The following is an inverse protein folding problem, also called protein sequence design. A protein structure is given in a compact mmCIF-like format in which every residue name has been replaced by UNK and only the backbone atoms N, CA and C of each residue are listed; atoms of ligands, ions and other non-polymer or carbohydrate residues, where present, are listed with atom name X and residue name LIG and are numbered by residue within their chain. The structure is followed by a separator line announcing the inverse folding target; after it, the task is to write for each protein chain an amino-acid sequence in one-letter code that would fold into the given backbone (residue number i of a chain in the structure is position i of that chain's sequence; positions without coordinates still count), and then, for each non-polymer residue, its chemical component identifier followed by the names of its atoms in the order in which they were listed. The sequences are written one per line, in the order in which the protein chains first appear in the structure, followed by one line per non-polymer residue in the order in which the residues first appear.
data_IF_934592046517
#
_entry.id   IF_934592046517
#
_cell.length_a   1.000
_cell.length_b   1.000
_cell.length_c   1.000
_cell.angle_alpha   90.00
_cell.angle_beta   90.00
_cell.angle_gamma   90.00
#
_symmetry.space_group_name_H-M   'P 1'
#
loop_
_entity.id
_entity.type
_entity.pdbx_description
1 polymer ?
#
# COMPACT_ATOMS: atom_id res chain seq x y z
N UNK A 1 38.41 -83.54 26.48
CA UNK A 1 37.07 -83.13 26.42
C UNK A 1 37.46 -81.34 25.75
N UNK A 2 36.62 -81.89 24.64
CA UNK A 2 36.44 -80.50 23.71
C UNK A 2 35.25 -79.59 24.38
N UNK A 3 35.62 -77.54 24.03
CA UNK A 3 34.41 -77.55 23.84
C UNK A 3 35.21 -75.94 23.57
N UNK A 4 35.11 -75.72 21.90
CA UNK A 4 35.17 -74.08 21.16
C UNK A 4 33.55 -74.12 21.34
N UNK A 5 33.88 -72.71 21.37
CA UNK A 5 32.22 -71.19 21.41
C UNK A 5 32.91 -70.45 21.06
N UNK A 6 32.34 -70.68 19.73
CA UNK A 6 31.87 -69.64 18.13
C UNK A 6 31.92 -68.08 18.80
N UNK A 7 33.04 -67.60 18.42
CA UNK A 7 33.59 -65.91 17.98
C UNK A 7 32.23 -65.45 16.68
N UNK A 8 31.28 -64.80 17.14
CA UNK A 8 30.63 -64.36 15.91
C UNK A 8 31.24 -63.28 15.13
N UNK A 9 31.48 -63.66 14.18
CA UNK A 9 32.15 -62.52 12.94
C UNK A 9 31.02 -61.44 12.55
N UNK A 10 31.22 -60.41 12.82
CA UNK A 10 30.67 -59.34 12.39
C UNK A 10 31.10 -58.73 10.88
N UNK A 11 30.14 -59.33 10.02
CA UNK A 11 30.02 -59.55 8.26
C UNK A 11 30.26 -57.77 8.45
N UNK A 12 31.16 -56.74 8.42
CA UNK A 12 31.27 -55.82 7.54
C UNK A 12 31.02 -55.65 5.83
N UNK A 13 29.47 -55.50 5.88
CA UNK A 13 29.26 -55.78 4.30
C UNK A 13 29.99 -53.75 4.24
N UNK A 14 30.86 -54.14 3.00
CA UNK A 14 31.41 -53.50 2.51
C UNK A 14 31.18 -53.23 0.98
N UNK A 15 29.15 -52.09 1.26
CA UNK A 15 29.12 -51.90 0.20
C UNK A 15 29.61 -50.83 -0.60
N UNK A 16 30.59 -51.25 -1.89
CA UNK A 16 30.32 -50.01 -2.99
C UNK A 16 30.15 -49.80 -3.80
N UNK A 17 30.09 -48.55 -3.83
CA UNK A 17 29.13 -48.04 -5.30
C UNK A 17 29.25 -48.24 -6.36
N UNK A 18 28.30 -48.55 -7.78
CA UNK A 18 29.05 -48.89 -8.77
C UNK A 18 29.42 -47.76 -9.52
N UNK A 19 30.29 -47.39 -10.71
CA UNK A 19 30.64 -46.08 -11.75
C UNK A 19 28.93 -45.34 -12.18
N UNK A 20 28.31 -46.67 -12.69
CA UNK A 20 27.29 -46.14 -13.09
C UNK A 20 25.83 -45.50 -11.96
N UNK A 21 26.14 -46.10 -10.90
CA UNK A 21 25.30 -45.52 -9.48
C UNK A 21 25.79 -43.92 -9.14
N UNK A 22 26.53 -43.91 -9.38
CA UNK A 22 27.74 -42.40 -9.13
C UNK A 22 27.29 -41.88 -10.20
N UNK A 23 27.30 -41.67 -11.48
CA UNK A 23 26.96 -41.11 -12.95
C UNK A 23 25.46 -40.57 -12.50
N UNK A 24 24.64 -41.77 -12.60
CA UNK A 24 22.73 -41.60 -12.14
C UNK A 24 22.89 -40.34 -11.26
N UNK A 25 23.20 -40.62 -9.90
CA UNK A 25 23.29 -40.20 -8.82
C UNK A 25 23.73 -38.53 -9.30
N UNK A 26 24.68 -38.49 -9.78
CA UNK A 26 24.94 -36.68 -10.33
C UNK A 26 23.97 -36.29 -11.07
N UNK A 27 23.36 -37.25 -11.89
CA UNK A 27 22.41 -36.91 -13.17
C UNK A 27 21.18 -35.99 -12.41
N UNK A 28 20.84 -36.69 -11.53
CA UNK A 28 19.77 -36.97 -10.83
C UNK A 28 19.70 -35.48 -9.93
N UNK A 29 21.14 -35.28 -9.33
CA UNK A 29 21.05 -34.23 -8.04
C UNK A 29 21.60 -33.00 -9.39
N UNK A 30 21.74 -33.15 -10.24
CA UNK A 30 22.54 -31.75 -10.70
C UNK A 30 20.93 -31.23 -11.65
N UNK A 31 19.96 -32.34 -12.13
CA UNK A 31 18.46 -31.40 -12.72
C UNK A 31 17.75 -31.20 -11.29
N UNK A 32 17.80 -31.57 -10.19
CA UNK A 32 17.06 -31.18 -8.97
C UNK A 32 17.64 -29.93 -8.79
N UNK A 33 19.10 -29.45 -8.22
CA UNK A 33 19.83 -28.34 -8.08
C UNK A 33 18.96 -27.25 -9.05
N UNK A 34 19.25 -27.39 -10.17
CA UNK A 34 18.82 -26.30 -11.47
C UNK A 34 17.30 -25.76 -10.81
N UNK A 35 16.52 -27.16 -10.78
CA UNK A 35 15.24 -26.58 -10.48
C UNK A 35 14.71 -26.10 -9.05
N UNK A 36 15.61 -26.11 -7.95
CA UNK A 36 15.41 -25.71 -6.85
C UNK A 36 16.14 -24.51 -7.03
N UNK A 37 17.12 -24.17 -7.74
CA UNK A 37 17.54 -22.61 -7.62
C UNK A 37 16.65 -21.51 -8.63
N UNK A 38 16.16 -22.41 -9.78
CA UNK A 38 15.11 -21.13 -10.78
C UNK A 38 13.87 -20.91 -9.64
N UNK A 39 13.14 -22.24 -8.72
CA UNK A 39 11.90 -21.65 -7.88
C UNK A 39 12.78 -20.55 -6.76
N UNK A 40 13.87 -21.04 -5.64
CA UNK A 40 14.07 -19.85 -5.47
C UNK A 40 14.33 -18.33 -5.85
N UNK A 41 14.85 -18.50 -7.07
CA UNK A 41 15.05 -16.88 -7.39
C UNK A 41 13.56 -16.21 -8.17
N UNK A 42 12.49 -17.08 -8.42
CA UNK A 42 11.09 -16.88 -8.61
C UNK A 42 10.77 -16.39 -6.91
N UNK A 43 10.33 -17.09 -5.86
CA UNK A 43 10.61 -16.80 -5.05
C UNK A 43 10.46 -15.48 -4.68
N UNK A 44 11.91 -15.32 -4.28
CA UNK A 44 12.62 -14.07 -4.15
C UNK A 44 12.44 -13.03 -4.57
N UNK A 45 12.07 -12.98 -6.19
CA UNK A 45 11.66 -11.95 -7.02
C UNK A 45 9.91 -11.68 -6.48
N UNK A 46 9.09 -12.63 -5.90
CA UNK A 46 7.82 -12.39 -5.78
C UNK A 46 7.63 -11.69 -3.85
N UNK A 47 8.68 -12.53 -2.87
CA UNK A 47 8.82 -11.36 -2.15
C UNK A 47 9.33 -10.12 -2.09
N UNK A 48 9.77 -9.44 -3.11
CA UNK A 48 10.23 -8.22 -3.47
C UNK A 48 8.76 -7.48 -4.00
N UNK A 49 8.45 -8.31 -4.58
CA UNK A 49 7.20 -7.51 -5.22
C UNK A 49 5.75 -7.39 -3.60
N UNK A 50 5.33 -8.58 -3.06
CA UNK A 50 5.01 -8.34 -1.83
C UNK A 50 4.85 -7.24 -0.84
N UNK A 51 6.57 -7.37 -0.73
CA UNK A 51 6.68 -6.22 0.03
C UNK A 51 6.49 -4.82 -0.19
N UNK A 52 6.66 -4.18 -1.40
CA UNK A 52 6.79 -3.22 -1.89
C UNK A 52 4.97 -3.02 -2.09
N UNK A 53 4.10 -3.97 -2.03
CA UNK A 53 2.56 -3.61 -2.27
C UNK A 53 1.72 -3.57 -1.05
N UNK A 54 2.73 -4.41 0.24
CA UNK A 54 2.87 -4.25 1.32
C UNK A 54 2.71 -2.77 1.79
N UNK A 55 3.62 -1.85 1.40
CA UNK A 55 4.56 -0.89 1.69
C UNK A 55 2.97 -0.11 0.99
N UNK A 56 2.28 0.02 0.19
CA UNK A 56 1.77 1.04 -0.88
C UNK A 56 0.45 0.85 0.43
N UNK A 57 -0.26 -0.32 0.18
CA UNK A 57 -1.11 -0.82 1.44
C UNK A 57 -1.28 0.01 2.69
N UNK A 58 -0.11 -0.21 3.31
CA UNK A 58 -0.07 0.94 4.61
C UNK A 58 -0.03 2.20 4.40
N UNK A 59 0.69 2.18 3.41
CA UNK A 59 0.67 3.94 2.99
C UNK A 59 -0.71 4.67 2.56
N UNK A 60 -1.18 4.06 1.70
CA UNK A 60 -2.44 4.14 1.31
C UNK A 60 -3.90 4.19 2.44
N UNK A 61 -3.83 2.98 3.46
CA UNK A 61 -4.43 3.25 4.80
C UNK A 61 -3.71 4.30 5.82
N UNK A 62 -3.20 5.01 5.54
CA UNK A 62 -2.42 6.21 6.28
C UNK A 62 -3.11 7.17 5.65
N UNK A 63 -2.65 7.23 4.23
CA UNK A 63 -3.32 8.77 3.86
C UNK A 63 -4.90 8.62 3.26
N UNK A 64 -5.69 7.55 3.50
CA UNK A 64 -6.82 7.91 4.01
C UNK A 64 -7.54 8.22 5.46
N UNK A 65 -7.08 7.22 6.42
CA UNK A 65 -7.44 7.70 7.44
C UNK A 65 -7.08 9.25 7.98
N UNK A 66 -5.73 9.74 7.44
CA UNK A 66 -5.64 11.05 7.68
C UNK A 66 -6.38 12.04 6.97
N UNK A 67 -6.82 11.77 5.90
CA UNK A 67 -7.76 12.69 5.17
C UNK A 67 -9.10 12.04 5.97
N UNK A 68 -9.69 11.09 5.93
CA UNK A 68 -10.63 10.86 6.85
C UNK A 68 -10.83 11.57 8.33
N UNK A 69 -9.76 11.84 8.84
CA UNK A 69 -9.49 12.77 9.88
C UNK A 69 -10.00 14.10 9.20
N UNK A 70 -9.43 14.78 8.93
CA UNK A 70 -9.70 16.13 8.52
C UNK A 70 -11.17 15.96 8.06
N UNK A 71 -11.76 15.74 7.50
CA UNK A 71 -12.86 15.63 6.79
C UNK A 71 -14.03 15.54 7.61
N UNK A 72 -13.91 14.61 8.51
CA UNK A 72 -14.99 13.98 9.96
C UNK A 72 -14.87 15.57 10.65
N UNK A 73 -13.66 16.02 11.22
CA UNK A 73 -13.37 17.22 12.12
C UNK A 73 -13.30 18.37 11.52
N UNK A 74 -13.00 18.90 10.69
CA UNK A 74 -13.58 20.01 9.78
C UNK A 74 -14.83 20.21 8.95
N UNK A 75 -15.51 21.47 9.11
CA UNK A 75 -16.12 22.06 7.48
C UNK A 75 -15.50 22.14 6.58
N UNK A 76 -16.22 21.71 5.19
CA UNK A 76 -15.82 21.64 4.30
C UNK A 76 -16.24 22.92 3.12
N UNK A 77 -15.13 23.34 2.72
CA UNK A 77 -15.50 24.10 1.56
C UNK A 77 -16.20 23.50 0.01
N UNK A 78 -17.24 24.12 -0.19
CA UNK A 78 -18.00 23.89 -1.11
C UNK A 78 -17.35 24.07 -2.19
N UNK A 79 -17.19 23.52 -3.14
CA UNK A 79 -16.60 23.84 -4.60
C UNK A 79 -17.96 24.34 -5.64
N UNK A 80 -18.13 25.91 -5.72
CA UNK A 80 -19.23 26.81 -6.63
C UNK A 80 -18.81 26.68 -7.80
N UNK A 81 -17.91 27.01 -7.66
CA UNK A 81 -17.10 27.55 -8.77
C UNK A 81 -15.84 26.17 -10.13
N UNK A 82 -16.08 24.91 -9.23
CA UNK A 82 -15.45 24.05 -10.09
C UNK A 82 -15.93 22.90 -9.01
N UNK A 83 -17.23 22.33 -10.58
CA UNK A 83 -17.16 21.44 -9.83
C UNK A 83 -16.87 20.20 -9.77
N UNK A 84 -16.82 18.83 -8.69
CA UNK A 84 -16.01 17.77 -9.01
C UNK A 84 -15.66 16.87 -10.30
N UNK A 85 -14.91 16.57 -10.57
CA UNK A 85 -14.06 15.67 -9.03
C UNK A 85 -12.65 17.11 -9.29
N UNK A 86 -12.20 17.41 -8.10
CA UNK A 86 -11.52 18.31 -7.68
C UNK A 86 -10.00 17.72 -7.30
N UNK A 87 -8.88 18.43 -7.77
CA UNK A 87 -7.43 17.72 -6.87
C UNK A 87 -7.13 18.45 -5.80
N UNK A 88 -7.68 18.94 -5.04
CA UNK A 88 -7.55 19.57 -4.08
C UNK A 88 -8.62 19.39 -3.12
N UNK A 89 -8.45 19.80 -1.87
CA UNK A 89 -9.78 19.46 -0.95
C UNK A 89 -9.37 20.78 -0.26
N UNK A 90 -10.34 21.97 0.37
CA UNK A 90 -10.44 23.07 0.94
C UNK A 90 -11.58 22.62 2.18
N UNK A 91 -10.80 23.17 3.29
CA UNK A 91 -11.73 23.61 4.51
C UNK A 91 -11.92 24.87 4.85
N UNK A 92 -13.59 25.15 5.34
CA UNK A 92 -13.29 26.50 6.18
C UNK A 92 -12.14 26.85 7.23
N UNK A 93 -12.01 28.45 7.60
CA UNK A 93 -11.45 28.52 8.38
C UNK A 93 -11.64 28.16 9.92
N UNK A 94 -11.16 27.50 10.74
CA UNK A 94 -11.34 26.86 12.44
C UNK A 94 -11.81 28.26 12.90
N UNK A 95 -12.22 28.24 14.15
CA UNK A 95 -12.29 29.27 15.47
C UNK A 95 -11.22 30.10 15.73
N UNK A 96 -9.79 29.60 14.79
CA UNK A 96 -8.29 30.09 15.24
C UNK A 96 -7.98 30.87 13.90
N UNK A 97 -8.91 30.47 13.23
CA UNK A 97 -8.81 31.52 12.13
C UNK A 97 -8.16 30.67 10.86
N UNK A 98 -6.93 29.58 11.42
CA UNK A 98 -6.31 28.48 10.60
C UNK A 98 -7.36 28.05 9.40
N UNK A 99 -6.55 28.47 8.12
CA UNK A 99 -7.10 27.91 6.55
C UNK A 99 -6.50 26.02 6.33
N UNK A 100 -6.69 25.13 6.57
CA UNK A 100 -5.89 23.75 5.93
C UNK A 100 -6.68 23.81 4.43
N UNK A 101 -5.65 22.92 4.03
CA UNK A 101 -5.99 21.88 2.60
C UNK A 101 -5.14 21.20 2.35
N UNK A 102 -5.68 19.69 1.75
CA UNK A 102 -5.05 18.76 0.76
C UNK A 102 -5.11 18.85 -0.37
N UNK A 103 -3.71 18.87 -1.11
CA UNK A 103 -3.78 18.87 -2.49
C UNK A 103 -2.36 18.17 -2.81
N UNK A 104 -2.49 17.64 -4.05
CA UNK A 104 -1.34 16.56 -4.47
C UNK A 104 -0.56 18.11 -5.17
N UNK A 105 0.86 17.94 -4.89
CA UNK A 105 2.00 18.68 -5.52
C UNK A 105 3.24 17.82 -5.96
N UNK A 106 3.52 17.65 -7.20
CA UNK A 106 4.52 17.38 -8.07
C UNK A 106 4.40 15.63 -7.52
N UNK A 107 3.20 15.12 -7.68
CA UNK A 107 3.71 13.17 -6.90
C UNK A 107 3.56 13.40 -5.32
N UNK A 108 3.67 13.74 -4.51
CA UNK A 108 3.39 14.16 -3.24
C UNK A 108 2.28 14.92 -2.85
N UNK A 109 1.25 13.91 -1.91
CA UNK A 109 0.17 15.26 -1.26
C UNK A 109 0.56 15.06 0.02
N UNK A 110 -0.08 16.90 0.09
CA UNK A 110 0.62 17.80 0.78
C UNK A 110 -0.35 18.41 2.01
N UNK A 111 -0.44 18.36 2.76
CA UNK A 111 -1.27 19.36 3.72
C UNK A 111 -0.74 20.39 4.31
N UNK A 112 -1.32 21.72 3.36
CA UNK A 112 -0.96 22.67 3.98
C UNK A 112 -1.88 23.33 5.49
N UNK A 113 -1.43 24.25 6.39
CA UNK A 113 -1.70 24.94 7.35
C UNK A 113 -1.03 26.24 7.43
N UNK A 114 -2.12 27.45 6.81
CA UNK A 114 -1.87 29.32 7.04
C UNK A 114 -0.69 28.90 6.07
N UNK A 115 -0.46 28.63 4.88
CA UNK A 115 1.24 28.52 3.57
C UNK A 115 1.57 27.99 4.06
N UNK A 116 1.66 27.10 5.25
CA UNK A 116 2.81 26.11 5.64
C UNK A 116 2.29 24.50 5.29
N UNK A 117 3.33 24.24 4.49
CA UNK A 117 3.27 22.65 3.68
C UNK A 117 3.80 21.86 4.27
N UNK A 118 3.26 20.64 4.55
CA UNK A 118 3.73 19.26 5.25
C UNK A 118 3.08 18.07 4.03
N UNK A 119 4.48 17.75 3.79
CA UNK A 119 4.23 15.90 3.13
C UNK A 119 3.57 15.46 4.17
N UNK A 120 2.71 14.36 3.23
CA UNK A 120 1.87 13.76 4.05
C UNK A 120 2.48 11.54 3.67
N UNK A 121 2.74 11.46 2.28
CA UNK A 121 2.84 10.27 2.03
C UNK A 121 4.73 10.23 2.07
N UNK A 122 4.95 9.05 2.26
CA UNK A 122 6.48 8.13 2.33
C UNK A 122 7.15 8.76 1.01
N UNK A 123 8.52 9.05 1.04
CA UNK A 123 9.67 9.44 -0.12
C UNK A 123 9.46 8.78 -1.17
N UNK A 124 9.80 7.16 -0.72
CA UNK A 124 9.46 5.91 -1.66
C UNK A 124 7.71 5.59 -2.44
N UNK A 125 6.91 6.54 -2.10
CA UNK A 125 5.49 6.52 -2.43
C UNK A 125 5.01 7.44 -3.01
N UNK A 126 4.26 7.50 -4.31
CA UNK A 126 4.01 8.64 -4.86
C UNK A 126 2.54 8.16 -5.48
N UNK A 127 2.09 10.07 -5.36
CA UNK A 127 0.62 9.91 -5.64
C UNK A 127 0.43 10.28 -6.95
N UNK A 128 0.30 9.63 -7.96
CA UNK A 128 -0.40 9.37 -9.54
C UNK A 128 -1.74 10.38 -9.66
N UNK A 129 -2.11 10.07 -9.18
CA UNK A 129 -4.11 10.68 -9.02
C UNK A 129 -4.77 10.46 -7.65
N UNK A 130 -5.44 11.54 -7.63
CA UNK A 130 -5.95 12.48 -6.60
C UNK A 130 -6.90 12.89 -6.86
N UNK A 131 -8.19 12.63 -6.43
CA UNK A 131 -9.51 13.17 -7.08
C UNK A 131 -10.32 13.42 -6.14
N UNK A 132 -11.10 14.20 -5.40
CA UNK A 132 -12.43 14.37 -4.24
C UNK A 132 -13.31 14.46 -5.15
N UNK A 133 -14.72 14.09 -4.59
CA UNK A 133 -16.07 14.18 -5.12
C UNK A 133 -17.14 14.90 -3.66
N UNK A 134 -17.00 16.26 -3.73
CA UNK A 134 -17.52 16.74 -2.13
C UNK A 134 -19.10 16.93 -2.71
N UNK A 135 -19.71 16.42 -2.12
CA UNK A 135 -21.43 16.84 -1.92
C UNK A 135 -21.79 17.22 -0.70
N UNK A 136 -22.92 18.07 -1.16
CA UNK A 136 -23.36 18.20 -1.85
C UNK A 136 -22.38 19.42 -2.64
N UNK A 137 -22.25 19.69 -4.05
CA UNK A 137 -21.74 20.33 -4.60
C UNK A 137 -22.32 22.02 -5.02
N UNK A 138 -23.66 22.16 -3.63
CA UNK A 138 -24.10 23.25 -4.02
C UNK A 138 -23.92 23.67 -2.59
N UNK A 139 -23.24 24.19 -1.71
CA UNK A 139 -22.93 25.31 -0.57
C UNK A 139 -23.82 26.37 -0.97
N UNK A 140 -24.33 27.11 -0.36
CA UNK A 140 -24.29 28.08 -0.02
C UNK A 140 -23.57 29.63 -0.06
N UNK A 141 -22.78 29.86 -0.66
CA UNK A 141 -21.85 31.08 -0.80
C UNK A 141 -22.17 32.70 0.21
N UNK A 142 -23.03 32.30 0.24
CA UNK A 142 -23.98 33.65 0.99
C UNK A 142 -24.96 33.13 2.23
N UNK A 143 -25.05 31.89 3.10
CA UNK A 143 -25.73 31.74 4.03
C UNK A 143 -27.49 31.91 4.55
N UNK A 144 -27.81 32.06 3.45
CA UNK A 144 -29.58 32.01 3.66
C UNK A 144 -29.92 31.05 3.50
N UNK A 145 -29.88 29.57 3.14
CA UNK A 145 -31.00 28.73 3.63
C UNK A 145 -30.47 27.77 4.33
N UNK A 146 -31.26 27.56 5.73
CA UNK A 146 -31.35 26.53 6.72
C UNK A 146 -31.92 24.90 5.88
N UNK A 147 -31.97 25.00 5.04
CA UNK A 147 -33.25 23.73 4.66
C UNK A 147 -32.31 22.73 4.00
N UNK A 148 -31.02 22.59 4.10
CA UNK A 148 -30.22 21.21 3.66
C UNK A 148 -29.86 20.68 4.85
N UNK A 149 -30.50 20.05 5.57
CA UNK A 149 -30.10 19.06 6.87
C UNK A 149 -29.19 18.19 6.35
N UNK A 150 -28.37 17.93 5.32
CA UNK A 150 -27.58 16.95 4.63
C UNK A 150 -26.27 17.33 4.78
N UNK A 151 -25.95 15.85 5.74
CA UNK A 151 -24.75 15.50 5.79
C UNK A 151 -23.89 15.54 4.66
N UNK A 152 -22.27 16.82 4.78
CA UNK A 152 -21.86 16.35 4.09
C UNK A 152 -21.04 15.34 3.72
N UNK A 153 -20.48 14.64 2.43
CA UNK A 153 -19.38 13.82 2.37
C UNK A 153 -18.66 13.69 0.92
N UNK A 154 -17.29 13.06 0.96
CA UNK A 154 -16.09 13.57 0.01
C UNK A 154 -15.52 12.03 -0.21
N UNK A 155 -16.27 12.00 -1.82
CA UNK A 155 -15.88 10.63 -2.14
C UNK A 155 -14.04 10.71 -2.48
N UNK A 156 -13.43 10.27 -2.17
CA UNK A 156 -11.88 10.15 -2.23
C UNK A 156 -11.50 9.41 -3.52
N UNK A 157 -10.93 9.28 -4.43
CA UNK A 157 -10.16 8.20 -5.30
C UNK A 157 -8.69 8.81 -5.67
N UNK A 158 -7.48 8.17 -4.80
CA UNK A 158 -6.52 8.26 -5.18
C UNK A 158 -5.70 6.77 -5.69
N UNK A 159 -4.89 7.08 -6.31
CA UNK A 159 -3.93 6.21 -7.08
C UNK A 159 -2.76 6.33 -6.76
N UNK A 160 -1.75 5.71 -6.30
CA UNK A 160 -0.80 5.31 -5.32
C UNK A 160 0.31 4.11 -6.09
N UNK A 161 1.81 4.84 -6.05
CA UNK A 161 2.53 4.31 -7.09
C UNK A 161 4.18 3.95 -6.36
N UNK A 162 4.48 3.23 -5.80
CA UNK A 162 6.15 3.40 -5.43
C UNK A 162 7.11 3.33 -6.42
N UNK A 163 8.29 4.16 -5.88
CA UNK A 163 9.45 4.87 -6.65
C UNK A 163 10.13 3.32 -6.42
N UNK A 164 10.11 2.07 -7.24
CA UNK A 164 10.96 1.02 -7.44
C UNK A 164 12.24 2.04 -8.11
N UNK A 165 13.18 1.39 -7.92
CA UNK A 165 14.21 1.35 -9.02
C UNK A 165 14.52 0.56 -10.36
N UNK A 166 13.68 -0.62 -9.84
CA UNK A 166 13.39 -1.37 -10.92
C UNK A 166 12.45 -1.09 -11.49
N UNK A 167 11.66 -1.29 -13.02
CA UNK A 167 10.69 -1.05 -13.17
C UNK A 167 9.55 -2.68 -13.09
N UNK A 168 10.17 -3.42 -13.54
CA UNK A 168 9.78 -4.67 -12.33
C UNK A 168 8.73 -5.08 -11.36
N UNK A 169 9.75 -3.71 -10.46
CA UNK A 169 8.94 -3.89 -8.92
C UNK A 169 8.11 -2.68 -8.45
N UNK A 170 7.95 -2.17 -9.43
CA UNK A 170 6.62 -0.95 -9.81
C UNK A 170 5.32 -1.97 -9.78
N UNK A 171 3.86 -1.44 -8.69
CA UNK A 171 3.16 -1.33 -8.00
C UNK A 171 2.07 -0.12 -7.96
N UNK A 172 1.36 -0.61 -8.48
CA UNK A 172 0.06 0.52 -8.31
C UNK A 172 -0.80 0.11 -7.65
N UNK A 173 -1.66 0.69 -6.73
CA UNK A 173 -2.89 0.33 -5.81
C UNK A 173 -3.59 1.69 -6.31
N UNK A 174 -4.72 1.53 -6.70
CA UNK A 174 -6.14 2.51 -6.28
C UNK A 174 -7.06 2.44 -5.43
N UNK A 175 -7.43 3.60 -4.56
CA UNK A 175 -8.59 3.76 -3.25
C UNK A 175 -9.29 4.26 -3.48
N UNK A 176 -10.43 3.80 -3.08
CA UNK A 176 -11.84 4.64 -3.28
C UNK A 176 -12.59 4.85 -1.95
N UNK A 177 -12.73 5.39 -1.60
CA UNK A 177 -13.71 5.80 0.00
C UNK A 177 -14.73 7.14 -0.17
N UNK A 178 -15.58 6.39 0.57
CA UNK A 178 -16.72 8.03 0.70
C UNK A 178 -16.47 8.03 2.22
N UNK A 179 -16.42 9.28 2.84
CA UNK A 179 -16.06 9.99 4.54
C UNK A 179 -17.00 11.04 4.44
N UNK A 180 -18.62 10.63 5.61
CA UNK A 180 -18.78 11.62 5.91
C UNK A 180 -18.38 13.00 6.85
N UNK A 181 -19.15 14.45 6.76
CA UNK A 181 -18.63 14.97 7.78
C UNK A 181 -19.48 14.72 9.08
N UNK A 182 -18.82 15.28 10.27
CA UNK A 182 -19.22 14.87 11.18
C UNK A 182 -19.67 15.99 11.86
N UNK A 183 -19.44 17.89 11.21
CA UNK A 183 -19.63 18.59 11.82
C UNK A 183 -21.18 18.93 11.04
N UNK A 184 -22.21 18.92 12.34
CA UNK A 184 -23.45 19.43 12.43
C UNK A 184 -23.46 21.15 12.30
N UNK A 185 -24.19 21.94 11.33
CA UNK A 185 -24.61 22.94 11.22
C UNK A 185 -26.12 23.14 11.56
N UNK A 186 -26.42 23.51 12.91
CA UNK A 186 -28.14 23.80 13.04
C UNK A 186 -28.11 25.07 12.61
#
# INVERSE_FOLDING_TARGET
MITKTKKHQNKKTQLGFTLVEVVVAIGIFSLASVIISTVYFNTNNLHQQTANFQRLQNEGRYLVEKIAREVRAREITYPIDSPPPQNHLEFLKDEFGDQVSIKKINGNLEYMVNDQTAQLNAEDVEVVDLQFYVYPSQGNKWGEDPQSNIQPRVTLLMKLKNKAVNPKHEREITIQTTISSKVYKR
#
